data_IF_394036163917
#
_entry.id   IF_394036163917
#
_cell.length_a   1.000
_cell.length_b   1.000
_cell.length_c   1.000
_cell.angle_alpha   90.00
_cell.angle_beta   90.00
_cell.angle_gamma   90.00
#
_symmetry.space_group_name_H-M   'P 1'
#
loop_
_entity.id
_entity.type
_entity.pdbx_description
1 polymer ?
#
# COMPACT_ATOMS: atom_id res chain seq x y z
N UNK A 1 -49.55 17.29 24.54
CA UNK A 1 -47.91 18.26 24.28
C UNK A 1 -46.58 17.57 24.34
N UNK A 2 -45.49 17.61 24.18
CA UNK A 2 -44.54 17.07 24.16
C UNK A 2 -43.62 18.37 24.89
N UNK A 3 -42.99 18.29 26.21
CA UNK A 3 -41.83 19.55 26.38
C UNK A 3 -40.80 19.25 25.44
N UNK A 4 -40.74 20.70 25.27
CA UNK A 4 -39.33 20.97 24.37
C UNK A 4 -38.80 22.59 25.02
N UNK A 5 -37.29 21.81 25.45
CA UNK A 5 -36.51 23.49 25.70
C UNK A 5 -35.75 23.85 24.95
N UNK A 6 -35.35 24.79 24.48
CA UNK A 6 -34.42 24.95 23.50
C UNK A 6 -33.47 26.51 24.41
N UNK A 7 -31.92 26.45 24.20
CA UNK A 7 -31.31 27.09 25.16
C UNK A 7 -30.21 27.34 24.10
N UNK A 8 -29.97 28.81 23.34
CA UNK A 8 -28.45 29.06 22.97
C UNK A 8 -28.10 30.60 23.63
N UNK A 9 -26.87 31.12 23.71
CA UNK A 9 -26.10 31.27 24.04
C UNK A 9 -25.57 32.48 22.98
N UNK A 10 -25.85 33.39 23.12
CA UNK A 10 -25.91 34.44 21.66
C UNK A 10 -24.79 35.95 22.37
N UNK A 11 -23.31 36.29 21.98
CA UNK A 11 -22.74 37.45 22.03
C UNK A 11 -22.79 38.40 21.27
N UNK A 12 -24.17 39.45 22.10
CA UNK A 12 -24.35 40.22 21.18
C UNK A 12 -23.79 41.62 21.11
N UNK A 13 -22.65 41.92 21.92
CA UNK A 13 -21.81 43.48 21.63
C UNK A 13 -20.49 42.41 21.29
N UNK A 14 -20.22 43.16 20.59
CA UNK A 14 -18.46 42.44 19.70
C UNK A 14 -17.42 42.74 20.44
N UNK A 15 -17.39 44.13 20.72
CA UNK A 15 -16.33 44.73 21.27
C UNK A 15 -16.00 45.66 22.22
N UNK A 16 -15.62 44.57 23.26
CA UNK A 16 -16.40 44.84 24.77
C UNK A 16 -14.69 44.78 25.18
N UNK A 17 -14.06 43.34 25.13
CA UNK A 17 -12.75 43.48 25.85
C UNK A 17 -11.56 43.05 24.51
N UNK A 18 -10.56 43.61 25.27
CA UNK A 18 -9.61 42.72 24.39
C UNK A 18 -9.14 42.53 23.77
N UNK A 19 -9.67 41.04 24.46
CA UNK A 19 -9.90 39.81 23.27
C UNK A 19 -10.67 39.83 21.97
N UNK A 20 -11.56 41.01 22.05
CA UNK A 20 -12.14 40.94 20.86
C UNK A 20 -11.91 41.93 19.88
N UNK A 21 -11.06 42.16 20.10
CA UNK A 21 -10.42 43.06 19.44
C UNK A 21 -8.76 42.10 18.27
N UNK A 22 -8.27 41.09 19.61
CA UNK A 22 -7.95 40.01 18.68
C UNK A 22 -8.39 39.30 17.82
N UNK A 23 -9.76 38.53 18.55
CA UNK A 23 -10.94 37.93 17.05
C UNK A 23 -11.30 38.21 16.26
N UNK A 24 -10.83 40.17 16.36
CA UNK A 24 -11.27 41.09 14.78
C UNK A 24 -10.03 40.26 13.74
N UNK A 25 -8.55 40.59 14.64
CA UNK A 25 -7.26 40.32 14.12
C UNK A 25 -7.62 39.26 13.14
N UNK A 26 -7.78 37.62 13.47
CA UNK A 26 -7.89 36.90 13.52
C UNK A 26 -9.24 36.22 12.13
N UNK A 27 -9.81 37.24 12.67
CA UNK A 27 -10.79 37.17 11.19
C UNK A 27 -10.46 37.86 10.16
N UNK A 28 -9.64 39.07 9.89
CA UNK A 28 -8.69 39.24 8.72
C UNK A 28 -7.62 38.53 8.23
N UNK A 29 -7.11 37.41 8.88
CA UNK A 29 -5.98 37.25 8.88
C UNK A 29 -6.68 35.63 8.04
N UNK A 30 -8.20 34.99 8.47
CA UNK A 30 -8.78 34.60 7.58
C UNK A 30 -9.14 34.58 6.61
N UNK A 31 -9.39 35.76 6.30
CA UNK A 31 -10.00 36.39 4.95
C UNK A 31 -8.49 36.38 3.63
N UNK A 32 -7.57 36.69 4.72
CA UNK A 32 -6.74 36.99 3.84
C UNK A 32 -5.60 35.23 3.34
N UNK A 33 -6.02 34.27 4.39
CA UNK A 33 -5.31 32.70 4.74
C UNK A 33 -6.82 32.29 2.94
N UNK A 34 -8.00 32.51 3.20
CA UNK A 34 -8.97 32.56 1.89
C UNK A 34 -8.53 32.81 0.52
N UNK A 35 -8.17 33.99 0.53
CA UNK A 35 -7.57 34.51 -0.54
C UNK A 35 -6.56 33.35 -1.10
N UNK A 36 -5.44 33.37 -0.48
CA UNK A 36 -4.21 32.56 -0.75
C UNK A 36 -4.42 31.13 -1.05
N UNK A 37 -6.19 30.51 -0.47
CA UNK A 37 -6.40 29.30 -0.72
C UNK A 37 -6.84 29.09 -2.27
N UNK A 38 -7.31 30.41 -2.48
CA UNK A 38 -8.09 30.51 -4.04
C UNK A 38 -7.05 29.95 -5.29
N UNK A 39 -5.80 30.93 -4.81
CA UNK A 39 -4.80 31.29 -5.32
C UNK A 39 -4.34 29.53 -5.73
N UNK A 40 -4.03 29.11 -4.65
CA UNK A 40 -3.52 27.61 -4.58
C UNK A 40 -4.57 26.82 -5.37
N UNK A 41 -5.62 26.65 -5.34
CA UNK A 41 -6.87 25.93 -5.67
C UNK A 41 -6.72 26.00 -7.54
N UNK A 42 -6.70 27.62 -7.67
CA UNK A 42 -6.77 28.16 -9.07
C UNK A 42 -5.37 27.21 -10.17
N UNK A 43 -4.09 27.71 -9.09
CA UNK A 43 -3.34 27.09 -9.92
C UNK A 43 -3.25 25.68 -10.09
N UNK A 44 -4.05 24.72 -9.04
CA UNK A 44 -3.61 23.41 -9.10
C UNK A 44 -4.92 22.86 -10.61
N UNK A 45 -6.18 23.96 -10.87
CA UNK A 45 -7.21 23.57 -11.60
C UNK A 45 -6.30 24.11 -13.16
N UNK A 46 -5.30 24.75 -13.54
CA UNK A 46 -4.57 25.50 -14.36
C UNK A 46 -4.05 24.50 -14.76
N UNK A 47 -2.69 23.95 -13.44
CA UNK A 47 -2.04 22.49 -14.12
C UNK A 47 -2.45 21.13 -14.55
N UNK A 48 -3.36 20.81 -13.52
CA UNK A 48 -4.38 19.39 -13.66
C UNK A 48 -5.95 19.09 -15.29
N UNK A 49 -5.82 20.60 -14.84
CA UNK A 49 -7.25 20.78 -16.06
C UNK A 49 -8.59 19.91 -15.78
N UNK A 50 -8.41 18.67 -16.85
CA UNK A 50 -8.94 17.44 -17.10
C UNK A 50 -8.66 16.34 -16.00
N UNK A 51 -7.69 15.98 -15.39
CA UNK A 51 -7.30 15.45 -14.32
C UNK A 51 -7.54 15.64 -13.07
N UNK A 52 -7.45 17.11 -12.85
CA UNK A 52 -8.05 17.45 -11.54
C UNK A 52 -9.65 16.99 -11.24
N UNK A 53 -10.44 16.92 -11.81
CA UNK A 53 -11.75 16.17 -11.85
C UNK A 53 -11.94 14.54 -11.11
N UNK A 54 -10.68 14.03 -11.52
CA UNK A 54 -10.53 12.61 -11.61
C UNK A 54 -9.93 12.73 -9.78
N UNK A 55 -9.73 13.26 -9.29
CA UNK A 55 -8.69 13.53 -8.02
C UNK A 55 -9.78 13.83 -6.49
N UNK A 56 -10.30 12.75 -6.01
CA UNK A 56 -11.21 12.51 -5.05
C UNK A 56 -10.82 13.93 -3.97
N UNK A 57 -9.47 14.32 -3.49
CA UNK A 57 -9.16 15.42 -2.93
C UNK A 57 -9.24 16.71 -3.57
N UNK A 58 -9.61 16.33 -4.87
CA UNK A 58 -9.77 18.16 -5.52
C UNK A 58 -10.88 18.73 -4.62
N UNK A 59 -12.14 17.48 -5.15
CA UNK A 59 -13.74 18.17 -4.45
C UNK A 59 -13.59 18.28 -2.82
N UNK A 60 -12.82 17.89 -2.44
CA UNK A 60 -12.61 18.59 -0.67
C UNK A 60 -12.26 19.75 -0.87
N UNK A 61 -10.70 20.08 -1.25
CA UNK A 61 -10.04 21.51 -1.21
C UNK A 61 -11.79 22.51 -2.19
N UNK A 62 -12.00 22.32 -3.50
CA UNK A 62 -13.55 23.16 -3.55
C UNK A 62 -14.66 23.25 -2.70
N UNK A 63 -14.62 22.19 -1.66
CA UNK A 63 -15.31 22.11 -0.71
C UNK A 63 -15.42 22.96 0.24
N UNK A 64 -14.24 22.94 0.63
CA UNK A 64 -13.42 24.04 1.37
C UNK A 64 -13.52 25.61 1.24
N UNK A 65 -13.02 25.89 0.07
CA UNK A 65 -12.99 27.12 -0.83
C UNK A 65 -14.75 27.56 -0.39
N UNK A 66 -15.54 26.95 -1.03
CA UNK A 66 -17.08 27.77 -1.45
C UNK A 66 -17.68 28.03 0.02
N UNK A 67 -17.18 27.05 0.98
CA UNK A 67 -17.78 27.02 2.81
C UNK A 67 -17.09 27.81 3.16
N UNK A 68 -15.81 28.21 2.70
CA UNK A 68 -15.09 29.01 3.05
C UNK A 68 -15.78 30.75 2.63
N UNK A 69 -15.94 31.25 1.49
CA UNK A 69 -16.57 32.38 0.65
C UNK A 69 -17.72 32.44 1.66
N UNK A 70 -18.89 31.30 1.70
CA UNK A 70 -20.55 31.60 2.08
C UNK A 70 -19.81 31.86 4.28
N UNK A 71 -19.04 31.41 4.56
CA UNK A 71 -18.51 31.68 6.17
C UNK A 71 -18.46 32.96 6.13
N UNK A 72 -17.54 33.86 5.03
CA UNK A 72 -17.34 35.21 5.44
C UNK A 72 -18.48 36.23 5.02
N UNK A 73 -19.34 35.73 3.79
CA UNK A 73 -20.22 36.58 3.39
C UNK A 73 -21.13 36.59 5.03
N UNK A 74 -21.52 35.19 5.48
CA UNK A 74 -22.59 35.16 6.77
C UNK A 74 -22.03 35.94 7.70
N UNK A 75 -20.51 35.96 8.23
CA UNK A 75 -20.23 36.94 9.11
C UNK A 75 -20.45 38.12 9.20
N UNK A 76 -20.27 38.53 8.22
CA UNK A 76 -20.15 39.88 7.65
C UNK A 76 -21.71 40.13 7.71
N UNK A 77 -22.76 39.48 7.06
CA UNK A 77 -24.10 39.43 7.11
C UNK A 77 -24.49 39.77 8.77
N UNK A 78 -24.14 38.55 9.40
CA UNK A 78 -24.39 38.86 11.02
C UNK A 78 -24.17 40.04 11.34
N UNK A 79 -22.83 40.08 11.16
CA UNK A 79 -22.12 41.43 12.45
C UNK A 79 -23.62 42.70 11.58
N UNK A 80 -23.89 43.32 10.20
CA UNK A 80 -24.54 43.90 10.05
C UNK A 80 -25.94 43.83 10.60
N UNK A 81 -26.77 42.60 10.91
CA UNK A 81 -27.87 42.23 11.35
C UNK A 81 -27.65 42.70 12.64
N UNK A 82 -26.85 42.09 13.77
CA UNK A 82 -26.61 42.04 15.05
C UNK A 82 -26.18 43.66 15.42
N UNK A 83 -25.39 44.76 14.44
CA UNK A 83 -25.00 46.00 14.77
C UNK A 83 -26.61 46.80 14.55
N UNK A 84 -27.81 46.50 13.55
CA UNK A 84 -29.13 46.87 12.95
C UNK A 84 -29.62 47.00 14.41
N UNK A 85 -29.75 45.85 14.61
CA UNK A 85 -30.63 45.00 15.87
C UNK A 85 -30.26 46.02 17.50
N UNK A 86 -28.90 45.95 17.51
CA UNK A 86 -28.61 46.62 18.66
C UNK A 86 -28.69 48.03 18.75
N UNK A 87 -28.40 48.75 17.90
CA UNK A 87 -29.06 50.51 17.84
C UNK A 87 -30.37 50.57 17.87
N UNK A 88 -31.52 49.67 17.50
CA UNK A 88 -32.60 49.63 17.58
C UNK A 88 -33.13 49.33 18.60
N UNK A 89 -32.51 49.08 20.06
CA UNK A 89 -32.64 48.67 20.82
C UNK A 89 -33.13 50.37 22.16
N UNK A 90 -34.20 50.18 22.26
CA UNK A 90 -34.69 50.95 23.35
C UNK A 90 -33.58 51.37 24.67
N UNK A 91 -33.53 52.32 25.30
CA UNK A 91 -32.57 52.68 26.32
C UNK A 91 -33.22 52.11 27.49
N UNK A 92 -34.79 51.76 27.50
CA UNK A 92 -35.97 52.08 28.86
C UNK A 92 -36.66 50.56 28.30
N UNK A 93 -36.25 49.48 28.69
CA UNK A 93 -37.15 48.26 27.99
C UNK A 93 -38.50 48.22 28.87
N UNK A 94 -39.53 49.17 28.30
CA UNK A 94 -40.92 48.92 28.90
C UNK A 94 -41.79 48.04 28.08
N UNK A 95 -41.31 47.03 26.79
CA UNK A 95 -42.01 46.30 26.53
C UNK A 95 -40.67 45.20 25.90
N UNK A 96 -41.26 43.95 25.78
CA UNK A 96 -40.31 42.70 25.15
C UNK A 96 -39.94 42.70 24.20
N UNK A 97 -38.81 42.78 24.26
CA UNK A 97 -37.60 42.45 22.97
C UNK A 97 -37.88 41.19 22.30
N UNK A 98 -38.41 41.02 21.40
CA UNK A 98 -38.23 39.69 20.71
C UNK A 98 -36.78 39.36 20.17
N UNK A 99 -35.97 38.13 21.11
CA UNK A 99 -34.43 37.91 20.30
C UNK A 99 -34.57 36.47 19.43
N UNK A 100 -35.59 36.13 18.88
CA UNK A 100 -36.13 34.77 18.26
C UNK A 100 -35.01 35.15 17.16
N UNK A 101 -35.18 36.24 16.42
CA UNK A 101 -34.34 36.09 15.18
C UNK A 101 -32.85 36.03 15.03
N UNK A 102 -32.41 37.20 16.21
CA UNK A 102 -30.82 37.05 16.33
C UNK A 102 -30.32 35.88 16.97
N UNK A 103 -30.91 34.89 17.77
CA UNK A 103 -31.02 33.30 18.23
C UNK A 103 -30.62 32.75 16.85
N UNK A 104 -31.76 33.15 16.14
CA UNK A 104 -31.57 32.23 14.63
C UNK A 104 -30.26 32.35 14.22
N UNK A 105 -29.99 33.15 14.33
CA UNK A 105 -28.47 33.60 13.08
C UNK A 105 -27.72 33.38 13.78
N UNK A 106 -27.61 33.73 15.14
CA UNK A 106 -26.03 32.82 15.67
C UNK A 106 -26.39 31.30 15.84
N UNK A 107 -27.14 30.57 16.06
CA UNK A 107 -27.41 29.03 15.84
C UNK A 107 -26.80 28.78 14.19
N UNK A 108 -26.91 29.45 13.44
CA UNK A 108 -26.98 29.29 11.93
C UNK A 108 -25.55 29.45 11.88
N UNK A 109 -25.14 30.38 12.64
CA UNK A 109 -23.58 30.67 12.48
C UNK A 109 -22.40 29.48 12.81
N UNK A 110 -23.06 29.09 14.03
CA UNK A 110 -22.34 27.99 14.93
C UNK A 110 -22.10 26.31 13.84
N UNK A 111 -23.63 26.32 13.16
CA UNK A 111 -23.41 25.35 12.02
C UNK A 111 -22.67 25.33 11.40
N UNK A 112 -22.80 26.33 10.52
CA UNK A 112 -21.91 26.48 9.51
C UNK A 112 -20.18 26.61 10.05
N UNK A 113 -19.82 27.04 10.81
CA UNK A 113 -18.84 27.04 11.78
C UNK A 113 -18.23 25.54 11.58
N UNK A 114 -19.25 24.77 12.46
CA UNK A 114 -18.79 23.43 12.81
C UNK A 114 -18.09 22.57 11.46
N UNK A 115 -19.49 22.79 10.36
CA UNK A 115 -19.24 22.09 9.07
C UNK A 115 -17.86 22.68 8.58
N UNK A 116 -17.18 23.91 8.30
CA UNK A 116 -15.94 24.39 8.32
C UNK A 116 -15.35 23.92 8.86
N UNK A 117 -14.85 23.78 9.96
CA UNK A 117 -13.89 23.11 10.81
C UNK A 117 -13.93 21.52 10.56
N UNK A 118 -15.21 21.18 10.73
CA UNK A 118 -14.72 19.29 9.88
C UNK A 118 -14.01 19.50 8.48
N UNK A 119 -14.62 20.20 7.62
CA UNK A 119 -13.85 20.09 6.62
C UNK A 119 -12.38 20.71 5.95
N UNK A 120 -12.02 21.57 7.24
CA UNK A 120 -10.66 21.92 7.00
C UNK A 120 -10.05 20.69 7.93
N UNK A 121 -10.32 19.92 8.95
CA UNK A 121 -10.12 18.96 9.33
C UNK A 121 -9.70 17.89 8.66
N UNK A 122 -10.79 17.28 7.69
CA UNK A 122 -10.74 17.04 6.27
C UNK A 122 -9.01 17.13 5.31
N UNK A 123 -9.34 18.16 5.11
CA UNK A 123 -8.04 18.96 4.01
C UNK A 123 -7.08 18.91 4.81
N UNK A 124 -6.76 18.66 6.32
CA UNK A 124 -5.79 18.35 7.28
C UNK A 124 -5.19 16.92 7.33
N UNK A 125 -6.21 15.87 6.89
CA UNK A 125 -5.80 14.43 6.57
C UNK A 125 -4.91 14.38 5.08
N UNK A 126 -5.74 15.58 3.78
CA UNK A 126 -4.53 15.21 2.54
C UNK A 126 -3.05 15.55 2.90
N UNK A 127 -2.88 16.50 4.24
CA UNK A 127 -1.22 16.46 4.38
C UNK A 127 -0.62 15.42 4.56
N UNK A 128 -1.58 14.86 5.60
CA UNK A 128 -0.97 13.88 6.24
C UNK A 128 -0.66 12.51 5.73
N UNK A 129 -1.16 12.36 4.27
CA UNK A 129 -0.78 11.48 3.29
C UNK A 129 0.52 12.13 2.99
N UNK A 130 1.59 12.57 3.51
CA UNK A 130 3.12 12.31 2.97
C UNK A 130 3.60 11.30 4.11
N UNK A 131 3.06 10.69 5.17
CA UNK A 131 3.58 9.37 5.34
C UNK A 131 2.87 8.19 4.39
N UNK A 132 4.07 7.69 4.01
CA UNK A 132 4.40 6.00 3.03
C UNK A 132 3.34 5.46 3.58
N UNK A 133 2.76 4.65 4.92
CA UNK A 133 1.64 4.77 5.39
C UNK A 133 -0.12 4.70 4.96
N UNK A 134 -0.12 5.75 5.25
CA UNK A 134 -1.33 6.43 4.57
C UNK A 134 -1.61 6.65 3.20
N UNK A 135 -0.39 6.96 2.28
CA UNK A 135 -0.25 6.46 0.83
C UNK A 135 -1.05 5.19 0.40
N UNK A 136 -0.57 4.46 1.14
CA UNK A 136 -0.74 3.00 1.10
C UNK A 136 -2.42 2.50 1.46
N UNK A 137 -2.93 3.26 2.72
CA UNK A 137 -4.47 3.42 2.44
C UNK A 137 -4.96 3.68 1.59
N UNK A 138 -5.00 4.75 1.09
CA UNK A 138 -5.35 5.52 0.22
C UNK A 138 -5.56 4.75 -1.27
N UNK A 139 -4.62 3.82 -1.86
CA UNK A 139 -4.25 3.12 -2.60
C UNK A 139 -5.05 1.77 -2.49
N UNK A 140 -5.18 1.18 -1.01
CA UNK A 140 -6.34 0.20 -0.70
C UNK A 140 -7.94 0.15 -1.03
N UNK A 141 -8.36 1.65 -0.04
CA UNK A 141 -9.38 2.28 0.03
C UNK A 141 -9.71 2.38 -1.67
N UNK A 142 -9.32 3.05 -2.54
CA UNK A 142 -9.71 3.24 -4.03
C UNK A 142 -10.14 2.14 -4.89
N UNK A 143 -9.36 0.80 -4.12
CA UNK A 143 -8.99 -0.35 -5.13
C UNK A 143 -10.39 -1.47 -4.88
N UNK A 144 -10.77 -1.16 -3.34
CA UNK A 144 -11.88 -1.95 -2.76
C UNK A 144 -13.12 -0.81 -2.48
N UNK A 145 -12.96 -0.15 -2.51
CA UNK A 145 -14.51 1.29 -2.64
C UNK A 145 -15.82 0.34 -3.93
N UNK A 146 -15.25 -0.34 -4.34
CA UNK A 146 -15.77 -1.08 -5.96
C UNK A 146 -16.57 -1.97 -5.10
N UNK A 147 -15.66 -2.92 -4.69
CA UNK A 147 -16.06 -4.12 -3.88
C UNK A 147 -17.06 -3.81 -2.78
N UNK A 148 -16.38 -3.14 -1.72
CA UNK A 148 -17.49 -2.58 -0.76
C UNK A 148 -18.50 -1.95 -0.79
N UNK A 149 -18.68 -0.78 -1.91
CA UNK A 149 -19.81 -0.19 -2.30
C UNK A 149 -20.86 -0.88 -2.85
N UNK A 150 -20.65 -2.01 -3.53
CA UNK A 150 -21.71 -3.57 -4.23
C UNK A 150 -22.03 -4.11 -2.76
N UNK A 151 -21.28 -4.55 -1.66
CA UNK A 151 -22.05 -5.23 -0.51
C UNK A 151 -22.68 -4.17 0.09
N UNK A 152 -21.80 -2.86 -0.16
CA UNK A 152 -22.99 -1.59 1.04
C UNK A 152 -24.50 -1.42 0.53
N UNK A 153 -24.51 -1.59 -0.86
CA UNK A 153 -25.90 -1.86 -1.41
C UNK A 153 -26.82 -2.65 -1.03
N UNK A 154 -26.36 -3.93 -0.94
CA UNK A 154 -27.00 -5.18 -0.46
C UNK A 154 -27.26 -4.99 1.45
N UNK A 155 -26.42 -4.29 1.87
CA UNK A 155 -26.42 -4.38 3.14
C UNK A 155 -27.49 -3.18 3.94
N UNK A 156 -27.46 -1.79 2.54
CA UNK A 156 -28.70 -1.17 2.85
C UNK A 156 -30.10 -1.57 2.04
N UNK A 157 -30.38 -2.29 1.23
CA UNK A 157 -31.32 -3.11 1.12
C UNK A 157 -32.15 -4.12 1.95
N UNK A 158 -31.41 -4.41 2.88
CA UNK A 158 -31.75 -5.30 3.82
C UNK A 158 -32.13 -4.80 5.50
N UNK A 159 -31.03 -3.78 5.69
CA UNK A 159 -31.37 -3.00 6.48
C UNK A 159 -32.10 -2.15 6.29
N UNK A 160 -32.76 -1.50 5.47
CA UNK A 160 -34.31 -0.59 5.05
C UNK A 160 -35.12 -1.85 5.17
N UNK A 161 -35.45 -2.92 4.59
CA UNK A 161 -36.03 -3.97 5.04
C UNK A 161 -36.23 -4.32 6.24
N UNK A 162 -35.45 -4.46 7.06
CA UNK A 162 -35.54 -4.74 8.18
C UNK A 162 -36.30 -3.75 9.40
N UNK A 163 -36.00 -2.48 9.46
CA UNK A 163 -36.52 -0.90 9.06
C UNK A 163 -37.89 -0.67 9.04
N UNK A 164 -38.11 -1.16 7.80
CA UNK A 164 -39.65 -1.04 7.75
C UNK A 164 -40.75 -1.98 8.36
N UNK A 165 -40.24 -3.18 8.85
CA UNK A 165 -40.65 -4.19 9.52
C UNK A 165 -40.76 -3.54 10.74
N UNK A 166 -39.52 -3.01 11.22
CA UNK A 166 -39.72 -2.86 12.76
C UNK A 166 -40.94 -1.48 12.94
N UNK A 167 -40.81 -0.89 11.84
CA UNK A 167 -41.71 0.54 11.84
C UNK A 167 -43.30 -0.06 11.82
N UNK A 168 -43.32 -1.80 10.79
CA UNK A 168 -45.08 -1.97 10.70
C UNK A 168 -45.26 -2.69 12.19
N UNK A 169 -44.40 -3.25 12.50
CA UNK A 169 -44.54 -4.06 13.90
C UNK A 169 -44.59 -3.52 14.87
N UNK A 170 -44.02 -2.59 15.17
CA UNK A 170 -43.58 -1.52 16.58
C UNK A 170 -44.08 -0.61 16.62
N UNK A 171 -44.21 0.91 15.37
CA UNK A 171 -43.76 1.92 15.30
C UNK A 171 -45.59 2.65 15.90
N UNK A 172 -46.57 1.64 16.49
CA UNK A 172 -47.62 2.19 16.92
C UNK A 172 -47.41 2.30 18.08
N UNK A 173 -46.50 1.94 19.00
CA UNK A 173 -46.37 1.52 19.95
C UNK A 173 -45.18 1.83 20.83
N UNK A 174 -44.06 1.34 20.52
CA UNK A 174 -42.98 1.64 20.35
C UNK A 174 -42.15 2.98 19.98
N UNK A 175 -41.88 4.40 20.80
CA UNK A 175 -41.26 5.84 20.32
C UNK A 175 -40.02 5.51 19.73
N UNK A 176 -39.33 4.39 20.01
CA UNK A 176 -38.35 4.24 18.61
C UNK A 176 -38.19 3.81 17.72
N UNK A 177 -39.19 3.34 17.29
CA UNK A 177 -39.99 3.23 15.86
C UNK A 177 -41.21 3.89 15.29
N UNK A 178 -41.36 4.90 16.11
CA UNK A 178 -42.46 5.74 15.70
C UNK A 178 -42.40 6.53 13.87
N UNK A 179 -41.42 6.42 13.36
CA UNK A 179 -41.07 6.76 12.00
C UNK A 179 -39.86 5.46 11.21
N UNK A 180 -40.08 5.46 10.07
CA UNK A 180 -39.33 4.88 9.17
C UNK A 180 -37.48 5.39 9.57
N UNK A 181 -37.48 6.60 9.40
CA UNK A 181 -36.40 7.45 9.93
C UNK A 181 -35.88 6.84 11.13
N UNK A 182 -37.19 7.33 12.64
CA UNK A 182 -36.27 6.23 14.22
C UNK A 182 -36.07 5.45 13.85
N UNK A 183 -36.95 4.29 13.37
CA UNK A 183 -36.66 3.05 13.24
C UNK A 183 -35.17 2.76 12.55
N UNK A 184 -34.89 3.63 11.84
CA UNK A 184 -33.36 3.11 10.95
C UNK A 184 -32.18 3.67 12.35
N UNK A 185 -32.66 4.68 12.91
CA UNK A 185 -32.08 5.46 13.96
C UNK A 185 -31.53 4.18 14.86
N UNK A 186 -32.66 3.80 15.09
CA UNK A 186 -32.97 2.31 16.60
C UNK A 186 -32.38 1.45 15.91
N UNK A 187 -32.38 0.83 14.64
CA UNK A 187 -31.67 -0.03 14.44
C UNK A 187 -30.15 -0.14 14.40
N UNK A 188 -29.40 1.43 13.81
CA UNK A 188 -28.36 1.65 13.27
C UNK A 188 -27.54 1.48 15.25
N UNK A 189 -28.50 1.99 16.36
CA UNK A 189 -27.62 1.69 17.61
C UNK A 189 -27.82 0.37 17.91
N UNK A 190 -28.77 -0.56 17.64
CA UNK A 190 -28.81 -1.65 17.60
C UNK A 190 -27.77 -2.88 17.02
N UNK A 191 -26.92 -2.10 16.11
CA UNK A 191 -25.80 -3.14 15.14
C UNK A 191 -24.99 -2.72 15.83
N UNK A 192 -24.63 -1.56 17.16
CA UNK A 192 -23.57 -0.82 17.67
C UNK A 192 -23.69 -1.95 19.21
N UNK A 193 -25.20 -2.84 19.74
CA UNK A 193 -25.21 -3.55 20.72
C UNK A 193 -26.25 -2.91 21.47
N UNK A 194 -26.66 -1.93 21.13
CA UNK A 194 -27.66 -0.75 22.24
C UNK A 194 -28.98 -1.26 21.56
N UNK A 195 -29.52 -2.66 22.00
CA UNK A 195 -31.20 -2.68 22.19
C UNK A 195 -32.21 -2.64 23.31
N UNK A 196 -32.64 -1.90 23.04
CA UNK A 196 -34.24 -1.77 23.46
C UNK A 196 -35.07 -2.79 23.78
N UNK A 197 -34.74 -4.75 23.93
CA UNK A 197 -35.54 -5.32 23.80
C UNK A 197 -37.11 -5.45 24.47
N UNK A 198 -36.98 -5.05 25.79
CA UNK A 198 -38.03 -4.37 26.60
C UNK A 198 -39.09 -4.40 26.10
N UNK A 199 -39.25 -2.93 25.69
CA UNK A 199 -40.24 -2.51 25.04
C UNK A 199 -40.67 -3.28 23.80
N UNK A 200 -40.28 -3.73 22.68
CA UNK A 200 -40.88 -4.54 22.20
C UNK A 200 -41.34 -5.79 22.75
N UNK A 201 -40.77 -6.57 23.78
CA UNK A 201 -41.59 -7.43 23.81
C UNK A 201 -43.05 -7.39 24.50
N UNK A 202 -43.86 -6.04 25.43
CA UNK A 202 -44.29 -5.19 25.46
C UNK A 202 -45.59 -5.39 24.62
N UNK A 203 -44.85 -4.83 23.46
CA UNK A 203 -45.71 -4.70 22.21
C UNK A 203 -46.46 -5.97 21.57
N UNK A 204 -45.39 -6.96 21.06
CA UNK A 204 -45.46 -8.74 21.27
C UNK A 204 -44.49 -9.36 21.09
N UNK A 205 -44.73 -10.26 22.03
CA UNK A 205 -44.42 -11.23 23.11
C UNK A 205 -43.39 -12.18 22.04
N UNK A 206 -44.17 -12.44 20.94
CA UNK A 206 -44.15 -13.74 19.80
C UNK A 206 -43.48 -12.95 18.52
N UNK A 207 -43.73 -11.80 17.82
CA UNK A 207 -42.70 -10.78 17.07
C UNK A 207 -41.71 -10.49 17.14
N UNK A 208 -41.66 -9.71 18.65
CA UNK A 208 -40.13 -9.33 18.77
C UNK A 208 -39.08 -10.46 19.42
N UNK A 209 -38.88 -11.69 19.88
CA UNK A 209 -37.76 -12.79 19.65
C UNK A 209 -37.30 -12.94 18.32
N UNK A 210 -38.52 -13.08 17.50
CA UNK A 210 -38.80 -13.75 16.03
C UNK A 210 -37.63 -12.92 15.54
N UNK A 211 -38.02 -11.23 15.89
CA UNK A 211 -37.58 -10.22 14.64
C UNK A 211 -36.00 -10.09 15.44
N UNK A 212 -35.78 -10.18 16.62
CA UNK A 212 -34.01 -9.99 17.28
C UNK A 212 -33.53 -11.04 16.69
N UNK A 213 -33.89 -12.32 16.53
CA UNK A 213 -33.40 -13.14 16.12
C UNK A 213 -32.61 -13.27 14.95
N UNK A 214 -33.70 -12.54 14.00
CA UNK A 214 -33.05 -13.22 12.67
C UNK A 214 -32.34 -11.20 12.37
N UNK A 215 -33.03 -10.33 12.91
CA UNK A 215 -32.12 -9.11 12.70
C UNK A 215 -30.81 -9.63 12.99
N UNK A 216 -30.19 -10.06 14.23
CA UNK A 216 -28.65 -10.55 15.03
C UNK A 216 -28.32 -11.56 13.80
N UNK A 217 -29.03 -12.44 13.71
CA UNK A 217 -28.72 -13.86 12.87
C UNK A 217 -28.35 -13.02 11.20
N UNK A 218 -28.68 -11.96 10.43
CA UNK A 218 -28.59 -11.69 9.49
C UNK A 218 -27.46 -10.44 9.67
N UNK A 219 -28.11 -9.37 10.17
CA UNK A 219 -27.38 -7.95 10.16
C UNK A 219 -25.99 -8.25 11.39
N UNK A 220 -25.77 -9.11 11.86
CA UNK A 220 -24.43 -9.38 12.70
C UNK A 220 -23.92 -10.31 12.77
N UNK A 221 -24.46 -11.82 11.96
CA UNK A 221 -23.62 -12.68 12.22
C UNK A 221 -23.06 -12.79 10.41
N UNK A 222 -24.41 -12.53 9.38
CA UNK A 222 -24.15 -12.62 8.45
C UNK A 222 -23.19 -11.41 7.27
N UNK A 223 -23.89 -10.09 7.58
CA UNK A 223 -23.43 -9.01 7.40
C UNK A 223 -22.19 -8.57 7.66
N UNK A 224 -21.78 -8.30 8.92
CA UNK A 224 -20.80 -8.13 9.81
C UNK A 224 -19.49 -8.81 9.68
N UNK A 225 -19.74 -9.70 9.18
CA UNK A 225 -18.86 -10.86 9.10
C UNK A 225 -17.78 -11.63 7.80
N UNK A 226 -19.09 -11.04 6.89
CA UNK A 226 -18.86 -10.89 5.48
C UNK A 226 -18.22 -9.60 5.05
N UNK A 227 -18.65 -7.94 5.59
CA UNK A 227 -17.97 -6.95 5.44
C UNK A 227 -16.26 -6.94 5.38
N UNK A 228 -16.10 -7.71 7.01
CA UNK A 228 -14.62 -8.17 7.60
C UNK A 228 -14.11 -8.87 6.73
N UNK A 229 -14.80 -9.91 5.89
CA UNK A 229 -13.99 -10.46 4.81
C UNK A 229 -13.58 -9.89 3.64
N UNK A 230 -14.36 -9.08 3.15
CA UNK A 230 -14.11 -8.18 2.13
C UNK A 230 -13.05 -7.23 2.05
N UNK A 231 -12.90 -6.34 3.85
CA UNK A 231 -12.27 -5.71 4.01
C UNK A 231 -10.60 -6.51 4.33
N UNK A 232 -10.63 -7.59 4.56
CA UNK A 232 -9.64 -8.09 4.80
C UNK A 232 -8.26 -8.80 3.61
N UNK A 233 -9.56 -9.27 2.42
CA UNK A 233 -9.47 -9.68 0.93
C UNK A 233 -8.74 -8.40 0.70
N UNK A 234 -9.43 -7.04 0.76
CA UNK A 234 -8.67 -5.96 0.45
C UNK A 234 -7.58 -5.59 0.85
N UNK A 235 -7.75 -5.59 2.26
CA UNK A 235 -6.31 -5.09 3.08
C UNK A 235 -4.86 -6.45 2.45
N UNK A 236 -5.24 -7.80 2.13
CA UNK A 236 -4.59 -8.33 2.09
C UNK A 236 -3.63 -8.47 0.34
N UNK A 237 -4.86 -8.00 -0.72
CA UNK A 237 -4.54 -8.33 -1.82
C UNK A 237 -3.38 -6.64 -2.12
N UNK A 238 -4.11 -5.61 -1.29
CA UNK A 238 -3.18 -4.55 -1.63
C UNK A 238 -1.48 -4.89 -1.09
N UNK A 239 -1.84 -5.71 0.58
CA UNK A 239 -0.21 -5.91 1.12
C UNK A 239 0.46 -6.85 0.46
N UNK A 240 -0.05 -7.74 -0.92
CA UNK A 240 1.00 -8.69 -1.51
C UNK A 240 1.17 -7.62 -2.80
N UNK A 241 0.63 -6.88 -3.22
CA UNK A 241 0.43 -5.70 -4.43
C UNK A 241 1.98 -4.88 -3.86
N UNK A 242 1.70 -3.86 -2.93
CA UNK A 242 2.89 -3.57 -1.85
C UNK A 242 4.04 -4.07 -1.40
N UNK A 243 4.51 -4.88 -1.38
CA UNK A 243 5.82 -5.79 -1.28
C UNK A 243 6.15 -5.86 -2.20
N UNK A 244 5.60 -6.19 -3.52
CA UNK A 244 6.21 -6.16 -4.66
C UNK A 244 6.78 -4.46 -5.40
N UNK A 245 5.76 -3.97 -4.84
CA UNK A 245 6.11 -2.51 -5.31
C UNK A 245 7.20 -1.69 -4.82
N UNK A 246 7.33 -2.04 -3.05
CA UNK A 246 7.86 -1.67 -1.89
C UNK A 246 9.51 -1.76 -2.21
N UNK A 247 9.90 -2.96 -2.68
CA UNK A 247 11.26 -3.83 -2.81
C UNK A 247 11.42 -2.99 -3.97
N UNK A 248 11.14 -2.47 -5.16
CA UNK A 248 11.16 -1.88 -6.43
C UNK A 248 11.65 -0.54 -6.18
N UNK A 249 10.47 0.10 -5.38
CA UNK A 249 10.58 1.13 -4.82
C UNK A 249 11.91 1.75 -3.88
N UNK A 250 11.98 0.87 -2.97
CA UNK A 250 13.22 0.89 -1.97
C UNK A 250 14.75 0.71 -3.05
N UNK A 251 14.14 0.21 -3.58
CA UNK A 251 15.56 -0.26 -4.78
C UNK A 251 16.13 1.08 -5.38
N UNK A 252 15.20 1.95 -6.03
CA UNK A 252 15.29 2.93 -6.24
C UNK A 252 15.55 3.97 -6.08
N UNK A 253 14.98 4.33 -4.55
CA UNK A 253 15.74 4.80 -3.66
C UNK A 253 17.46 4.66 -3.19
N UNK A 254 17.55 3.83 -2.75
CA UNK A 254 18.63 3.47 -2.55
C UNK A 254 19.43 3.19 -3.56
N UNK A 255 19.40 2.95 -5.00
CA UNK A 255 19.83 3.39 -5.86
C UNK A 255 20.29 4.73 -6.20
N UNK A 256 19.32 5.96 -6.43
CA UNK A 256 19.52 7.41 -6.64
C UNK A 256 20.38 7.45 -4.96
N UNK A 257 20.11 7.09 -3.96
CA UNK A 257 20.97 7.94 -2.87
C UNK A 257 21.87 7.32 -2.86
N UNK A 258 22.82 6.29 -3.61
CA UNK A 258 24.22 5.94 -3.86
C UNK A 258 24.43 6.27 -4.67
N UNK A 259 23.73 6.74 -5.89
CA UNK A 259 24.36 7.69 -6.69
C UNK A 259 24.18 9.03 -6.26
N UNK A 260 23.50 9.37 -5.16
CA UNK A 260 23.97 10.68 -4.76
C UNK A 260 24.88 10.56 -3.85
N UNK A 261 25.30 9.14 -3.30
CA UNK A 261 26.47 9.10 -2.07
C UNK A 261 27.80 9.44 -2.86
N UNK A 262 27.62 8.41 -3.98
CA UNK A 262 28.40 8.10 -4.48
C UNK A 262 29.17 9.20 -5.93
N UNK A 263 28.10 10.55 -5.85
CA UNK A 263 28.18 11.71 -6.10
C UNK A 263 29.48 12.31 -4.97
N UNK A 264 28.68 12.64 -3.75
CA UNK A 264 29.75 12.50 -2.89
C UNK A 264 30.41 12.03 -2.17
N UNK A 265 30.95 10.89 -2.56
CA UNK A 265 31.82 10.04 -2.00
C UNK A 265 32.96 10.28 -3.28
N UNK A 266 33.45 11.26 -3.82
CA UNK A 266 34.21 11.08 -4.68
C UNK A 266 35.56 11.29 -5.04
N UNK A 267 35.74 10.01 -4.04
CA UNK A 267 37.12 9.57 -3.57
C UNK A 267 37.69 8.24 -3.56
N UNK A 268 36.26 7.66 -2.79
CA UNK A 268 36.19 5.99 -2.25
C UNK A 268 35.95 5.19 -3.77
N UNK A 269 35.52 5.14 -4.11
CA UNK A 269 34.72 4.52 -5.58
C UNK A 269 35.71 3.62 -6.22
N UNK A 270 36.52 4.95 -6.64
CA UNK A 270 37.71 4.88 -7.53
C UNK A 270 38.55 3.55 -7.19
N UNK A 271 38.76 3.34 -6.01
CA UNK A 271 39.59 2.21 -5.43
C UNK A 271 38.88 0.84 -5.08
N UNK A 272 37.45 0.85 -4.93
CA UNK A 272 36.84 -0.43 -4.88
C UNK A 272 36.03 -1.07 -6.39
N UNK A 273 36.50 0.09 -7.61
CA UNK A 273 36.02 0.05 -8.43
C UNK A 273 37.07 -0.45 -9.52
N UNK A 274 38.00 0.41 -9.04
CA UNK A 274 39.32 -0.21 -9.55
C UNK A 274 39.91 -1.90 -9.07
N UNK A 275 40.02 -2.20 -7.53
CA UNK A 275 39.99 -3.85 -7.16
C UNK A 275 39.19 -4.63 -7.88
N UNK A 276 37.35 -4.15 -7.85
CA UNK A 276 36.58 -5.01 -8.49
C UNK A 276 36.89 -5.79 -9.97
N UNK A 277 37.38 -4.27 -10.81
CA UNK A 277 38.04 -4.90 -12.37
C UNK A 277 39.05 -5.57 -12.32
N UNK A 278 40.16 -5.23 -11.39
CA UNK A 278 40.95 -6.28 -11.43
C UNK A 278 41.03 -7.54 -11.49
N UNK A 279 39.77 -8.18 -10.24
CA UNK A 279 39.28 -9.20 -10.10
C UNK A 279 38.46 -9.89 -10.81
N UNK A 280 37.85 -9.17 -11.77
CA UNK A 280 36.80 -9.74 -12.89
C UNK A 280 37.63 -10.20 -13.57
N UNK A 281 38.90 -9.13 -14.04
CA UNK A 281 39.57 -9.24 -15.48
C UNK A 281 40.96 -11.00 -15.05
N UNK A 282 40.87 -10.87 -13.78
CA UNK A 282 41.93 -12.40 -13.39
C UNK A 282 40.54 -13.57 -13.65
N UNK A 283 39.58 -13.21 -13.21
CA UNK A 283 38.79 -14.51 -12.64
C UNK A 283 38.16 -15.04 -14.51
N UNK A 284 38.18 -13.83 -15.14
CA UNK A 284 37.91 -13.68 -16.43
C UNK A 284 39.15 -15.05 -17.12
N UNK A 285 40.12 -14.45 -17.43
CA UNK A 285 41.41 -14.80 -17.61
C UNK A 285 41.60 -16.77 -16.76
N UNK A 286 41.35 -16.65 -15.71
CA UNK A 286 41.84 -18.05 -15.46
C UNK A 286 39.95 -18.77 -16.22
N UNK A 287 39.31 -18.28 -16.57
CA UNK A 287 38.16 -19.20 -17.13
C UNK A 287 38.43 -19.64 -18.50
N UNK A 288 39.14 -18.36 -18.84
CA UNK A 288 39.78 -18.93 -20.16
C UNK A 288 40.50 -20.10 -20.12
N UNK A 289 41.37 -19.88 -19.37
CA UNK A 289 42.81 -20.85 -19.22
C UNK A 289 42.33 -22.47 -18.62
N UNK A 290 41.11 -22.39 -18.08
CA UNK A 290 40.52 -23.38 -17.40
C UNK A 290 39.81 -23.87 -18.90
N UNK A 291 39.14 -23.38 -19.67
CA UNK A 291 38.49 -23.26 -20.60
C UNK A 291 39.13 -24.05 -21.96
N UNK A 292 40.63 -23.58 -22.39
CA UNK A 292 41.53 -24.12 -22.86
C UNK A 292 42.17 -25.65 -22.07
N UNK A 293 42.02 -26.02 -21.28
CA UNK A 293 42.08 -27.33 -20.58
C UNK A 293 43.23 -27.27 -19.88
N UNK A 294 43.54 -26.07 -19.36
CA UNK A 294 44.83 -26.02 -18.13
C UNK A 294 43.99 -26.29 -16.56
N UNK A 295 45.06 -27.28 -16.17
CA UNK A 295 44.72 -27.70 -14.09
C UNK A 295 45.08 -26.29 -13.60
N UNK A 296 44.27 -26.06 -12.26
CA UNK A 296 44.74 -25.73 -10.83
C UNK A 296 46.35 -25.06 -10.90
N UNK A 297 47.25 -26.11 -10.68
CA UNK A 297 48.24 -25.65 -10.76
C UNK A 297 49.67 -25.52 -11.50
N UNK A 298 49.13 -25.91 -12.70
CA UNK A 298 49.50 -25.05 -14.36
C UNK A 298 49.28 -23.93 -14.17
N UNK A 299 48.22 -23.57 -14.33
CA UNK A 299 47.63 -21.87 -14.15
C UNK A 299 48.16 -20.81 -13.13
N UNK A 300 48.82 -21.65 -11.77
CA UNK A 300 49.47 -20.79 -10.71
C UNK A 300 51.11 -21.28 -11.36
N UNK A 301 51.77 -21.75 -12.03
CA UNK A 301 53.30 -21.73 -12.58
C UNK A 301 53.06 -20.87 -13.74
N UNK A 302 51.98 -20.65 -14.36
CA UNK A 302 51.67 -19.75 -15.38
C UNK A 302 51.82 -18.38 -15.03
N UNK A 303 51.29 -17.96 -14.03
CA UNK A 303 51.16 -16.40 -13.97
C UNK A 303 52.33 -16.50 -13.16
N UNK A 304 53.21 -17.69 -12.22
CA UNK A 304 54.19 -17.42 -11.21
C UNK A 304 55.58 -16.73 -12.74
N UNK A 305 55.42 -17.38 -14.15
CA UNK A 305 56.62 -17.73 -14.47
C UNK A 305 56.92 -15.86 -15.48
N UNK A 306 55.21 -15.41 -15.22
CA UNK A 306 55.29 -14.20 -16.38
C UNK A 306 54.88 -12.77 -15.43
N UNK A 307 55.53 -13.38 -13.88
CA UNK A 307 55.21 -12.20 -13.05
C UNK A 307 54.30 -11.47 -12.92
N UNK A 308 52.85 -11.61 -13.23
CA UNK A 308 51.49 -11.02 -13.43
C UNK A 308 51.67 -10.87 -11.51
N UNK A 309 51.62 -9.90 -11.39
CA UNK A 309 51.22 -9.57 -9.68
C UNK A 309 49.82 -9.27 -9.80
N UNK A 310 49.17 -9.61 -8.32
CA UNK A 310 47.64 -9.50 -8.72
C UNK A 310 47.35 -7.78 -8.52
N UNK A 311 47.86 -7.15 -8.54
CA UNK A 311 47.96 -6.02 -8.22
C UNK A 311 48.36 -4.94 -8.98
N UNK A 312 49.14 -5.10 -10.23
CA UNK A 312 49.55 -4.39 -11.89
C UNK A 312 48.95 -4.51 -12.89
N UNK A 313 48.30 -3.33 -13.48
CA UNK A 313 47.12 -3.28 -14.02
C UNK A 313 47.93 -3.77 -15.78
N UNK A 314 47.79 -5.08 -16.10
CA UNK A 314 48.09 -5.59 -17.54
C UNK A 314 48.06 -4.81 -18.09
N UNK A 315 48.74 -4.35 -19.23
CA UNK A 315 48.41 -3.06 -20.27
C UNK A 315 47.77 -4.06 -21.45
N UNK A 316 46.82 -3.34 -22.13
CA UNK A 316 45.82 -4.13 -23.23
C UNK A 316 47.38 -4.10 -24.31
N UNK A 317 48.29 -3.84 -24.45
CA UNK A 317 49.65 -4.18 -24.89
C UNK A 317 50.36 -5.80 -25.09
N UNK A 318 50.34 -6.43 -23.33
CA UNK A 318 50.65 -7.80 -23.04
C UNK A 318 49.86 -8.47 -22.95
N UNK A 319 48.29 -8.00 -22.64
CA UNK A 319 47.01 -9.41 -23.31
C UNK A 319 47.09 -8.99 -24.31
N UNK A 320 47.40 -8.81 -25.93
CA UNK A 320 47.81 -9.30 -27.18
C UNK A 320 48.80 -10.17 -27.24
N UNK A 321 49.86 -9.93 -26.48
CA UNK A 321 50.95 -11.03 -26.63
C UNK A 321 50.67 -12.39 -25.73
N UNK A 322 50.05 -12.16 -24.94
CA UNK A 322 50.10 -13.62 -23.92
C UNK A 322 48.60 -14.17 -24.44
N UNK A 323 47.48 -13.56 -25.37
CA UNK A 323 46.54 -14.14 -26.32
C UNK A 323 47.33 -14.68 -27.35
N UNK A 324 48.28 -14.32 -28.12
CA UNK A 324 49.37 -15.10 -29.48
C UNK A 324 50.00 -15.88 -29.20
N UNK A 325 50.43 -16.01 -28.18
CA UNK A 325 51.62 -16.99 -27.40
C UNK A 325 50.72 -18.22 -26.91
N UNK A 326 49.51 -17.90 -26.94
CA UNK A 326 48.37 -19.28 -26.30
C UNK A 326 47.67 -19.85 -27.47
N UNK A 327 47.73 -18.87 -28.41
CA UNK A 327 47.25 -19.55 -29.66
C UNK A 327 48.64 -20.69 -30.20
N UNK A 328 49.74 -20.14 -30.20
CA UNK A 328 50.93 -20.93 -30.68
C UNK A 328 51.09 -22.33 -29.87
N UNK A 329 50.55 -21.69 -28.44
CA UNK A 329 50.96 -23.31 -27.66
C UNK A 329 49.35 -23.66 -27.41
N UNK A 330 48.43 -23.63 -28.08
CA UNK A 330 47.39 -24.28 -28.06
C UNK A 330 47.12 -25.27 -28.91
N UNK A 331 48.03 -25.23 -30.09
CA UNK A 331 48.23 -26.06 -31.85
C UNK A 331 49.06 -27.23 -30.61
N UNK A 332 50.14 -26.80 -30.11
CA UNK A 332 50.77 -27.90 -29.77
C UNK A 332 50.58 -28.61 -28.61
N UNK A 333 49.19 -28.27 -28.10
CA UNK A 333 49.06 -29.09 -26.54
C UNK A 333 47.61 -30.09 -27.14
N UNK A 334 46.91 -29.72 -28.31
CA UNK A 334 45.40 -30.13 -28.98
C UNK A 334 45.87 -31.21 -29.10
N UNK A 335 47.63 -31.18 -30.01
CA UNK A 335 48.31 -32.21 -30.96
C UNK A 335 48.79 -33.73 -29.65
N UNK A 336 48.66 -33.08 -28.68
CA UNK A 336 49.72 -33.89 -27.64
C UNK A 336 48.59 -34.72 -26.62
N UNK A 337 47.54 -33.62 -26.37
CA UNK A 337 46.43 -34.38 -26.23
C UNK A 337 44.68 -35.24 -26.58
N UNK A 338 44.91 -35.07 -28.14
CA UNK A 338 44.55 -36.12 -29.10
C UNK A 338 45.65 -37.37 -28.49
N UNK A 339 47.01 -37.16 -29.02
CA UNK A 339 47.59 -38.48 -28.79
C UNK A 339 47.94 -39.42 -27.76
N UNK A 340 47.46 -38.55 -26.03
CA UNK A 340 47.16 -38.93 -25.39
C UNK A 340 45.77 -40.12 -24.70
N UNK A 341 44.85 -38.93 -25.03
CA UNK A 341 43.63 -39.65 -25.35
C UNK A 341 43.11 -41.14 -26.30
N UNK A 342 43.96 -41.11 -27.39
CA UNK A 342 44.50 -42.54 -28.39
C UNK A 342 45.36 -43.41 -27.30
N UNK A 343 46.19 -43.59 -26.79
CA UNK A 343 47.04 -44.56 -25.87
C UNK A 343 46.27 -44.69 -24.69
N UNK A 344 45.15 -43.95 -24.22
CA UNK A 344 44.71 -44.10 -22.80
C UNK A 344 43.26 -45.36 -23.11
N UNK A 345 42.91 -45.26 -24.63
CA UNK A 345 42.06 -46.15 -25.12
C UNK A 345 42.36 -47.21 -25.68
N UNK A 346 43.46 -47.35 -26.00
CA UNK A 346 44.16 -48.37 -26.80
C UNK A 346 44.89 -49.21 -25.07
N UNK A 347 44.87 -48.95 -24.10
CA UNK A 347 45.45 -49.72 -23.26
C UNK A 347 44.14 -50.48 -22.41
N UNK A 348 42.91 -49.68 -22.62
CA UNK A 348 41.69 -50.27 -22.09
C UNK A 348 40.91 -50.92 -23.50
N UNK A 349 41.17 -51.18 -24.39
CA UNK A 349 41.22 -52.31 -25.61
C UNK A 349 42.14 -53.63 -24.96
N UNK A 350 43.35 -53.30 -24.79
CA UNK A 350 43.97 -54.39 -24.13
C UNK A 350 43.93 -55.33 -23.07
N UNK A 351 43.43 -53.92 -21.63
CA UNK A 351 42.84 -54.86 -20.95
C UNK A 351 41.86 -55.65 -21.00
N UNK A 352 40.79 -54.95 -21.85
CA UNK A 352 39.72 -55.84 -21.98
C UNK A 352 40.07 -57.03 -23.22
N UNK A 353 40.59 -57.05 -24.20
CA UNK A 353 40.97 -58.32 -24.56
C UNK A 353 41.94 -59.58 -23.46
N UNK A 354 42.69 -58.94 -22.43
CA UNK A 354 43.35 -59.89 -21.38
C UNK A 354 42.02 -60.28 -20.42
N UNK A 355 40.84 -59.65 -20.67
CA UNK A 355 39.98 -60.25 -19.47
C UNK A 355 39.02 -61.29 -20.30
N UNK A 356 39.19 -60.92 -21.57
CA UNK A 356 38.70 -61.69 -23.07
C UNK A 356 38.76 -62.83 -22.33
N UNK A 357 40.46 -63.35 -22.77
CA UNK A 357 41.25 -63.99 -22.34
C UNK A 357 41.10 -65.29 -21.33
N UNK A 358 41.53 -64.65 -20.26
CA UNK A 358 40.85 -64.89 -18.74
C UNK A 358 39.38 -65.58 -18.87
N UNK A 359 38.62 -65.16 -19.24
CA UNK A 359 37.14 -65.40 -19.32
C UNK A 359 37.12 -66.84 -20.27
N UNK A 360 37.75 -66.77 -21.39
CA UNK A 360 37.89 -67.93 -22.26
C UNK A 360 38.38 -69.04 -21.68
N UNK A 361 39.47 -68.71 -20.59
CA UNK A 361 40.50 -69.84 -20.05
C UNK A 361 39.38 -70.45 -18.83
N UNK A 362 38.64 -69.46 -18.10
CA UNK A 362 38.28 -70.32 -17.26
C UNK A 362 36.62 -71.19 -18.00
N UNK A 363 36.30 -70.66 -18.82
CA UNK A 363 35.17 -71.16 -19.94
C UNK A 363 36.09 -72.99 -20.15
N UNK A 364 37.03 -72.89 -20.52
CA UNK A 364 37.34 -74.23 -21.23
C UNK A 364 37.23 -75.37 -20.32
N UNK A 365 37.71 -75.69 -19.05
CA UNK A 365 37.48 -76.65 -17.75
C UNK A 365 35.67 -76.88 -17.52
N UNK A 366 35.03 -75.56 -17.73
CA UNK A 366 33.79 -75.92 -17.54
C UNK A 366 33.22 -76.75 -18.53
N UNK A 367 33.52 -76.41 -20.32
CA UNK A 367 33.12 -77.30 -21.31
C UNK A 367 33.39 -78.63 -21.14
N UNK A 368 35.01 -78.90 -20.64
CA UNK A 368 35.56 -80.34 -20.91
C UNK A 368 34.52 -80.55 -19.31
N UNK A 369 33.93 -80.42 -18.78
CA UNK A 369 33.67 -81.02 -17.69
C UNK A 369 32.34 -81.49 -17.74
N UNK A 370 31.69 -80.88 -18.76
CA UNK A 370 29.82 -80.97 -19.62
C UNK A 370 30.34 -81.88 -20.74
N UNK A 371 31.33 -81.99 -21.57
CA UNK A 371 31.29 -83.00 -22.62
C UNK A 371 31.57 -84.33 -21.62
N UNK A 372 32.59 -84.39 -19.99
CA UNK A 372 32.84 -85.90 -19.65
C UNK A 372 31.41 -86.23 -19.25
N UNK A 373 30.42 -84.99 -19.08
CA UNK A 373 29.27 -86.01 -18.06
C UNK A 373 28.24 -85.91 -19.00
N UNK A 374 28.46 -85.45 -20.33
CA UNK A 374 27.63 -85.78 -21.78
C UNK A 374 28.08 -87.63 -22.07
N UNK A 375 29.66 -87.50 -22.28
CA UNK A 375 30.09 -89.17 -22.39
C UNK A 375 29.68 -90.35 -21.66
N UNK A 376 29.47 -90.06 -20.16
CA UNK A 376 29.31 -90.52 -18.64
C UNK A 376 27.45 -90.59 -19.02
N UNK A 377 26.46 -89.88 -19.70
CA UNK A 377 25.37 -90.41 -19.73
C UNK A 377 24.77 -91.35 -20.83
N UNK A 378 26.06 -91.34 -21.90
CA UNK A 378 25.92 -92.18 -23.21
C UNK A 378 26.46 -93.65 -23.33
N UNK A 379 27.03 -93.89 -21.80
CA UNK A 379 27.18 -95.82 -21.35
C UNK A 379 26.71 -95.98 -20.61
#
# INVERSE_FOLDING_TARGET
MLPKADFASVKLIRYLSTYDFFILGLEFFFGIFVIFLTVEVTRNILELRKQFLRIVWSYVDIMVLLLSYVFIIYSIARYVIIQTFVTHLPIVMERYVEFSYVRAVQVYYNYLTAVLVFFAWLRLMKFLNLSKTMLDLHGTLRKSIKDICGFGLMFFVLFYAFALVAYLIFGGQVESYHTVWASCTSLLQGLIGEFEYKEMEEVNRVMAPIFLVLFVFFMYFILMNMFLAIINDAYASVKSTFDVTQVRKTEYLNNAFMNLIGCCCFGLDKKLDKKRKTKRTYDELRHVLKRSGFTDPEIALFLQKYNIDIHEIVTETENRRIIRDLELKGLDFSQNAYQSDIEELRRRVDRLGERIQEMQRNLQPVVEKIDQILTKLSQ
#
